data_IF_539885188490
#
_entry.id   IF_539885188490
#
_cell.length_a   1.000
_cell.length_b   1.000
_cell.length_c   1.000
_cell.angle_alpha   90.00
_cell.angle_beta   90.00
_cell.angle_gamma   90.00
#
_symmetry.space_group_name_H-M   'P 1'
#
loop_
_entity.id
_entity.type
_entity.pdbx_description
1 polymer ?
#
# COMPACT_ATOMS: atom_id res chain seq x y z
N UNK A 1 -2.76 -1.59 -7.26
CA UNK A 1 -2.26 -3.30 -7.25
C UNK A 1 -3.27 -4.08 -6.87
N UNK A 2 -3.61 -4.06 -5.33
CA UNK A 2 -4.43 -5.33 -4.92
C UNK A 2 -5.70 -5.23 -5.67
N UNK A 3 -6.16 -3.78 -5.13
CA UNK A 3 -7.71 -3.50 -5.93
C UNK A 3 -8.13 -3.78 -7.33
N UNK A 4 -7.19 -3.45 -7.88
CA UNK A 4 -7.02 -3.40 -9.82
C UNK A 4 -7.48 -4.68 -10.06
N UNK A 5 -6.50 -5.93 -9.10
CA UNK A 5 -6.37 -7.09 -9.51
C UNK A 5 -8.04 -8.17 -9.14
N UNK A 6 -8.03 -6.88 -7.89
CA UNK A 6 -10.26 -7.94 -7.36
C UNK A 6 -10.68 -7.58 -8.51
N UNK A 7 -10.94 -6.18 -9.07
CA UNK A 7 -11.95 -5.18 -9.95
C UNK A 7 -11.71 -6.28 -11.24
N UNK A 8 -10.79 -7.00 -12.09
CA UNK A 8 -10.57 -7.04 -13.50
C UNK A 8 -10.50 -8.86 -13.16
N UNK A 9 -10.50 -9.66 -11.77
CA UNK A 9 -10.36 -10.88 -11.89
C UNK A 9 -12.22 -11.02 -11.53
N UNK A 10 -12.61 -9.96 -10.99
CA UNK A 10 -14.66 -10.34 -11.18
C UNK A 10 -15.08 -9.62 -12.50
N UNK A 11 -14.48 -9.47 -13.71
CA UNK A 11 -14.78 -8.37 -14.59
C UNK A 11 -15.42 -7.13 -14.26
N UNK A 12 -15.15 -6.44 -13.36
CA UNK A 12 -15.62 -4.97 -12.83
C UNK A 12 -15.33 -4.03 -13.64
N UNK A 13 -15.70 -3.20 -14.24
CA UNK A 13 -15.51 -2.03 -15.39
C UNK A 13 -14.70 -1.13 -13.83
N UNK A 14 -13.71 -0.42 -14.04
CA UNK A 14 -13.22 0.71 -13.12
C UNK A 14 -12.32 1.76 -14.21
N UNK A 15 -11.97 2.81 -13.36
CA UNK A 15 -10.85 3.76 -14.66
C UNK A 15 -9.93 3.83 -12.83
N UNK A 16 -8.78 3.80 -13.34
CA UNK A 16 -7.82 4.60 -13.02
C UNK A 16 -6.87 5.88 -13.22
N UNK A 17 -6.92 6.29 -12.19
CA UNK A 17 -6.87 8.10 -11.51
C UNK A 17 -5.84 8.04 -11.46
N UNK A 18 -4.82 8.64 -12.27
CA UNK A 18 -3.28 8.89 -11.65
C UNK A 18 -3.30 10.40 -10.69
N UNK A 19 -2.77 10.13 -9.68
CA UNK A 19 -2.17 11.51 -8.53
C UNK A 19 -1.27 10.86 -7.84
N UNK A 20 0.31 11.67 -8.37
CA UNK A 20 1.23 11.63 -7.32
C UNK A 20 0.64 11.72 -5.67
N UNK A 21 0.26 12.50 -5.63
CA UNK A 21 -0.18 12.99 -4.12
C UNK A 21 -1.23 12.82 -3.77
N UNK A 22 -2.80 12.10 -4.78
CA UNK A 22 -3.70 11.97 -4.19
C UNK A 22 -4.09 11.39 -2.87
N UNK A 23 -5.13 11.67 -2.16
CA UNK A 23 -4.98 10.54 -0.95
C UNK A 23 -6.61 10.70 -0.78
N UNK A 24 -7.06 9.85 0.05
CA UNK A 24 -8.95 9.50 0.31
C UNK A 24 -8.88 10.72 1.34
N UNK A 25 -9.84 11.41 1.50
CA UNK A 25 -10.18 11.92 2.78
C UNK A 25 -9.44 11.77 3.95
N UNK A 26 -9.23 10.39 3.98
CA UNK A 26 -8.79 10.51 5.16
C UNK A 26 -7.31 10.02 5.22
N UNK A 27 -6.62 10.68 4.18
CA UNK A 27 -5.15 10.77 3.90
C UNK A 27 -4.42 9.49 3.69
N UNK A 28 -5.41 8.02 3.23
CA UNK A 28 -5.17 6.53 3.12
C UNK A 28 -5.08 6.17 1.43
N UNK A 29 -4.32 5.47 1.41
CA UNK A 29 -4.42 4.90 -0.29
C UNK A 29 -4.08 3.32 0.21
N UNK A 30 -4.71 2.39 -0.60
CA UNK A 30 -5.53 2.72 -1.70
C UNK A 30 -6.91 3.41 -1.20
N UNK A 31 -7.93 4.61 -2.60
CA UNK A 31 -8.94 4.37 -1.98
C UNK A 31 -9.28 4.76 -3.42
N UNK A 32 -11.15 4.37 -3.62
CA UNK A 32 -11.39 4.56 -4.59
C UNK A 32 -13.13 5.24 -4.68
N UNK A 33 -13.58 5.84 -5.25
CA UNK A 33 -14.69 6.44 -5.38
C UNK A 33 -16.15 5.33 -6.44
N UNK A 34 -16.99 5.71 -5.58
CA UNK A 34 -18.05 4.46 -5.78
C UNK A 34 -19.52 5.47 -5.78
N UNK A 35 -20.11 5.63 -6.89
CA UNK A 35 -21.33 6.44 -6.81
C UNK A 35 -21.24 8.22 -6.28
N UNK A 36 -19.77 8.51 -6.62
CA UNK A 36 -19.47 10.04 -5.59
C UNK A 36 -19.25 9.92 -3.78
N UNK A 37 -19.61 8.43 -3.32
CA UNK A 37 -18.55 8.01 -2.37
C UNK A 37 -17.27 7.45 -2.32
N UNK A 38 -16.42 8.54 -1.42
CA UNK A 38 -14.99 7.98 -1.41
C UNK A 38 -15.25 6.54 -0.54
N UNK A 39 -14.34 5.60 -0.46
CA UNK A 39 -14.07 4.49 -0.12
C UNK A 39 -12.39 4.27 -0.12
N UNK A 40 -12.33 4.27 1.35
CA UNK A 40 -10.54 3.99 1.18
C UNK A 40 -9.94 2.75 2.22
N UNK A 41 -8.95 2.29 2.38
CA UNK A 41 -8.71 0.89 3.04
C UNK A 41 -8.59 -0.27 2.22
N UNK A 42 -7.80 -1.02 1.88
CA UNK A 42 -8.04 -2.12 0.91
C UNK A 42 -8.96 -3.03 1.20
N UNK A 43 -9.15 -3.46 2.47
CA UNK A 43 -10.14 -4.07 3.04
C UNK A 43 -11.63 -4.05 2.90
N UNK A 44 -11.45 -2.62 3.17
CA UNK A 44 -13.16 -1.62 3.14
C UNK A 44 -13.41 -1.75 1.65
N UNK A 45 -12.54 -1.05 0.78
CA UNK A 45 -13.05 -1.10 -0.52
C UNK A 45 -13.46 -2.62 -1.22
N UNK A 46 -12.73 -3.77 -1.25
CA UNK A 46 -13.07 -5.49 -1.44
C UNK A 46 -14.22 -5.65 -1.09
N UNK A 47 -14.74 -5.63 0.13
CA UNK A 47 -15.55 -5.91 0.71
C UNK A 47 -17.15 -4.78 0.21
N UNK A 48 -17.04 -3.93 0.41
CA UNK A 48 -18.03 -2.59 -0.09
C UNK A 48 -18.29 -3.40 -2.21
N UNK A 49 -17.28 -3.76 -2.72
CA UNK A 49 -17.32 -4.12 -4.08
C UNK A 49 -17.65 -5.56 -4.26
N UNK A 50 -17.48 -6.51 -3.18
CA UNK A 50 -18.22 -7.54 -2.84
C UNK A 50 -19.52 -7.55 -2.31
N UNK A 51 -20.08 -7.06 -1.85
CA UNK A 51 -21.39 -6.72 -1.58
C UNK A 51 -22.00 -6.43 -2.81
N UNK A 52 -21.37 -5.26 -3.01
CA UNK A 52 -22.51 -4.30 -4.59
C UNK A 52 -22.77 -5.13 -5.45
N UNK A 53 -21.49 -5.89 -6.18
CA UNK A 53 -21.46 -6.64 -7.39
C UNK A 53 -21.83 -7.79 -7.01
N UNK A 54 -22.39 -8.49 -6.07
CA UNK A 54 -22.51 -9.77 -5.61
C UNK A 54 -21.87 -10.55 -5.93
N UNK A 55 -20.27 -10.73 -5.29
CA UNK A 55 -19.12 -11.15 -5.37
C UNK A 55 -19.24 -12.46 -4.78
N UNK A 56 -19.53 -13.90 -5.06
CA UNK A 56 -19.26 -15.24 -4.61
C UNK A 56 -18.43 -14.91 -3.25
N UNK A 57 -17.61 -15.14 -2.43
CA UNK A 57 -16.95 -15.43 -1.57
C UNK A 57 -17.17 -16.99 -1.29
N UNK A 58 -16.49 -17.90 -2.16
CA UNK A 58 -16.28 -19.36 -2.15
C UNK A 58 -15.19 -20.09 -0.70
N UNK A 59 -15.61 -19.30 0.27
CA UNK A 59 -15.00 -19.55 1.51
C UNK A 59 -15.69 -20.44 2.74
N UNK A 60 -14.97 -21.37 2.53
CA UNK A 60 -15.73 -22.38 4.37
C UNK A 60 -15.55 -21.42 5.31
N UNK A 61 -16.63 -21.10 6.02
CA UNK A 61 -17.07 -20.18 6.68
C UNK A 61 -16.14 -20.56 8.24
N UNK A 62 -15.96 -21.65 8.23
CA UNK A 62 -14.83 -22.68 9.54
C UNK A 62 -13.42 -22.46 8.89
N UNK A 63 -13.06 -22.01 7.90
CA UNK A 63 -11.68 -21.58 7.51
C UNK A 63 -11.50 -19.74 7.36
N UNK A 64 -12.52 -19.42 7.70
CA UNK A 64 -12.59 -17.98 7.13
C UNK A 64 -11.91 -17.16 8.26
N UNK A 65 -11.86 -17.33 9.10
CA UNK A 65 -10.81 -16.72 10.21
C UNK A 65 -9.79 -16.95 9.86
N UNK A 66 -8.96 -17.80 9.78
CA UNK A 66 -7.72 -18.31 9.33
C UNK A 66 -7.09 -18.07 7.89
N UNK A 67 -7.83 -17.66 7.08
CA UNK A 67 -7.70 -17.70 5.68
C UNK A 67 -7.64 -15.90 5.73
N UNK A 68 -8.51 -15.06 6.59
CA UNK A 68 -8.18 -13.54 6.81
C UNK A 68 -7.17 -13.30 7.42
N UNK A 69 -6.67 -14.18 8.89
CA UNK A 69 -5.12 -13.98 9.26
C UNK A 69 -4.30 -13.68 8.24
N UNK A 70 -4.27 -14.59 7.62
CA UNK A 70 -3.06 -15.16 6.51
C UNK A 70 -3.00 -14.73 5.39
N UNK A 71 -4.08 -13.85 4.86
CA UNK A 71 -3.89 -12.52 3.77
C UNK A 71 -3.58 -11.59 4.50
N UNK A 72 -4.19 -11.33 6.35
CA UNK A 72 -3.51 -9.97 6.61
C UNK A 72 -2.21 -9.92 6.86
N UNK A 73 -1.69 -11.18 7.58
CA UNK A 73 0.23 -11.53 7.85
C UNK A 73 0.66 -11.33 6.01
N UNK A 74 0.46 -11.80 5.29
CA UNK A 74 0.72 -11.64 4.09
C UNK A 74 1.18 -9.96 3.54
N UNK A 75 -0.30 -9.55 3.80
CA UNK A 75 0.36 -8.22 3.47
C UNK A 75 0.68 -6.85 4.27
N UNK A 76 0.20 -7.39 5.39
CA UNK A 76 1.60 -6.55 6.74
C UNK A 76 3.21 -6.86 5.44
N UNK A 77 3.55 -8.24 5.46
CA UNK A 77 4.78 -8.83 4.87
C UNK A 77 5.60 -8.11 3.78
N UNK A 78 4.43 -7.76 2.91
CA UNK A 78 5.03 -7.86 1.89
C UNK A 78 5.08 -6.10 1.76
N UNK A 79 4.15 -5.41 2.40
CA UNK A 79 3.82 -3.59 2.68
C UNK A 79 5.57 -3.07 3.26
N UNK A 80 5.89 -4.48 4.28
CA UNK A 80 7.30 -4.11 5.12
C UNK A 80 8.61 -4.15 3.87
N UNK A 81 8.65 -5.64 3.46
CA UNK A 81 9.72 -5.81 2.30
C UNK A 81 9.55 -4.59 1.24
N UNK A 82 8.13 -4.03 0.62
CA UNK A 82 8.32 -2.99 0.19
C UNK A 82 8.78 -1.39 0.41
N UNK A 83 8.38 -1.26 1.56
CA UNK A 83 8.71 -0.24 2.24
C UNK A 83 10.05 -0.03 2.69
N UNK A 84 11.00 -1.29 3.12
CA UNK A 84 12.34 -1.24 2.59
C UNK A 84 12.88 -0.82 1.45
N UNK A 85 12.48 -1.64 0.62
CA UNK A 85 13.57 -1.29 -0.93
C UNK A 85 13.04 -0.23 -1.65
N UNK A 86 11.57 -0.14 -1.65
CA UNK A 86 11.04 0.72 -2.45
C UNK A 86 11.19 2.54 -2.30
N UNK A 87 10.35 2.41 -0.97
CA UNK A 87 10.87 3.90 -0.06
C UNK A 87 12.32 4.31 0.17
N UNK A 88 13.36 3.62 0.33
CA UNK A 88 15.19 3.73 0.17
C UNK A 88 15.12 4.46 -0.75
N UNK A 89 14.57 4.09 -2.19
CA UNK A 89 15.10 4.38 -3.61
C UNK A 89 15.08 6.40 -3.69
N UNK A 90 16.22 6.72 -4.38
CA UNK A 90 16.38 7.87 -5.04
C UNK A 90 15.36 8.14 -6.15
N UNK A 91 14.18 7.55 -6.35
CA UNK A 91 13.31 7.56 -7.29
C UNK A 91 11.88 7.84 -7.09
N UNK A 92 11.71 7.56 -5.34
CA UNK A 92 10.79 7.53 -4.75
C UNK A 92 11.19 9.30 -4.22
N UNK A 93 12.35 9.42 -3.64
CA UNK A 93 12.61 10.85 -3.30
C UNK A 93 12.50 12.04 -4.41
N UNK A 94 12.78 11.45 -5.81
CA UNK A 94 12.56 11.94 -6.94
C UNK A 94 11.47 12.74 -7.20
N UNK A 95 10.42 11.56 -6.86
CA UNK A 95 9.26 11.57 -7.02
C UNK A 95 8.15 12.88 -6.23
N UNK A 96 8.95 12.59 -4.64
CA UNK A 96 8.57 13.33 -3.58
C UNK A 96 8.95 14.87 -4.43
N UNK A 97 10.27 14.90 -5.07
CA UNK A 97 10.51 16.63 -5.41
C UNK A 97 10.55 16.73 -6.45
N UNK A 98 9.30 16.02 -7.42
CA UNK A 98 9.48 16.76 -8.67
C UNK A 98 8.32 18.12 -8.82
N UNK A 99 7.31 18.14 -8.16
CA UNK A 99 6.54 19.39 -8.27
C UNK A 99 7.09 20.65 -7.19
N UNK A 100 7.98 20.15 -6.27
CA UNK A 100 9.10 21.37 -5.73
C UNK A 100 9.63 22.54 -6.65
N UNK A 101 10.00 23.49 -6.79
CA UNK A 101 10.93 24.44 -7.21
C UNK A 101 12.06 24.53 -7.17
N UNK A 102 13.40 24.28 -7.91
CA UNK A 102 14.69 23.64 -7.58
C UNK A 102 15.33 24.25 -6.22
N UNK A 103 14.66 25.72 -6.47
CA UNK A 103 15.56 26.44 -5.18
C UNK A 103 15.19 25.64 -3.48
N UNK A 104 14.15 24.91 -3.59
CA UNK A 104 13.55 24.34 -2.09
C UNK A 104 14.12 23.27 -2.39
N UNK A 105 14.65 22.43 -3.55
CA UNK A 105 15.57 20.80 -2.95
C UNK A 105 16.22 20.87 -2.11
N UNK A 106 17.11 21.74 -1.83
CA UNK A 106 18.55 20.93 -0.65
C UNK A 106 18.13 21.01 0.13
N UNK A 107 17.21 22.54 0.46
CA UNK A 107 16.70 22.29 1.56
C UNK A 107 15.48 20.80 2.32
N UNK A 108 14.34 21.20 1.05
CA UNK A 108 13.63 19.89 1.41
C UNK A 108 14.07 18.38 1.34
N UNK A 109 15.28 17.80 0.77
CA UNK A 109 15.55 16.83 0.25
C UNK A 109 16.15 16.23 1.86
N UNK A 110 17.09 16.62 2.76
CA UNK A 110 17.10 16.15 3.70
C UNK A 110 16.25 15.46 4.41
N UNK A 111 14.99 16.65 4.74
CA UNK A 111 13.96 16.84 5.87
C UNK A 111 13.54 14.96 5.51
N UNK A 112 12.93 14.78 4.16
CA UNK A 112 12.22 13.93 3.83
C UNK A 112 13.09 12.26 3.87
N UNK A 113 14.55 12.49 3.49
CA UNK A 113 15.38 11.42 3.76
C UNK A 113 15.12 11.58 5.73
N UNK A 114 15.33 12.10 6.35
CA UNK A 114 14.79 11.72 7.75
C UNK A 114 13.25 11.36 7.89
N UNK A 115 12.46 11.98 7.26
CA UNK A 115 10.80 11.25 7.71
C UNK A 115 11.06 9.98 6.89
N UNK A 116 11.61 9.26 6.08
CA UNK A 116 11.40 8.10 5.53
C UNK A 116 12.30 7.38 6.48
N UNK A 117 13.26 7.38 6.48
CA UNK A 117 13.92 6.79 7.49
C UNK A 117 13.64 6.55 9.31
N UNK A 118 12.68 7.65 9.58
CA UNK A 118 11.81 6.90 10.59
C UNK A 118 10.84 6.28 10.40
N UNK A 119 10.16 6.59 9.34
CA UNK A 119 9.20 5.60 9.06
C UNK A 119 9.33 3.84 8.93
N UNK A 120 10.55 3.77 8.43
CA UNK A 120 11.43 2.34 7.63
C UNK A 120 11.86 2.07 9.17
N UNK A 121 12.70 2.55 10.22
CA UNK A 121 12.87 2.42 11.59
C UNK A 121 11.53 1.43 12.60
N UNK A 122 10.68 2.57 12.31
CA UNK A 122 9.43 2.32 13.01
C UNK A 122 8.70 1.24 12.87
N UNK A 123 8.69 1.04 11.40
CA UNK A 123 8.42 -0.90 10.71
C UNK A 123 8.92 -1.47 11.39
N UNK A 124 10.36 -1.73 12.36
CA UNK A 124 11.05 -2.46 12.88
C UNK A 124 12.17 -3.67 11.76
N UNK A 125 11.83 -2.87 10.66
CA UNK A 125 12.46 -3.58 9.72
C UNK A 125 14.19 -2.66 9.32
N UNK A 126 13.91 -1.22 9.75
CA UNK A 126 14.97 -0.48 9.54
C UNK A 126 15.92 -0.78 10.78
N UNK A 127 16.08 -2.01 11.94
CA UNK A 127 16.90 -2.58 12.82
C UNK A 127 17.70 -3.48 11.87
N UNK A 128 17.38 -4.16 10.68
CA UNK A 128 17.56 -5.49 10.59
C UNK A 128 18.23 -5.70 9.08
N UNK A 129 19.35 -6.16 9.12
CA UNK A 129 20.43 -5.92 8.25
C UNK A 129 20.23 -6.85 7.08
N UNK A 130 20.29 -6.51 5.59
CA UNK A 130 19.95 -7.62 4.21
C UNK A 130 19.97 -8.75 4.47
N UNK A 131 20.90 -9.20 5.55
CA UNK A 131 20.99 -10.68 5.33
C UNK A 131 20.72 -11.25 6.33
N UNK A 132 20.36 -10.46 7.28
CA UNK A 132 19.54 -11.32 8.24
C UNK A 132 17.69 -11.14 8.01
N UNK A 133 17.49 -10.42 7.02
CA UNK A 133 15.99 -10.36 6.74
C UNK A 133 16.27 -11.96 5.81
N UNK A 134 17.44 -11.72 4.74
CA UNK A 134 17.07 -13.12 3.65
C UNK A 134 17.34 -14.23 4.57
N UNK A 135 18.09 -14.74 5.81
CA UNK A 135 18.01 -15.73 6.39
C UNK A 135 16.62 -15.80 7.19
N UNK A 136 16.10 -14.97 7.60
CA UNK A 136 14.32 -15.34 8.33
C UNK A 136 13.56 -15.84 6.57
N UNK A 137 13.95 -15.39 5.91
CA UNK A 137 12.98 -16.15 4.68
C UNK A 137 13.44 -17.53 4.12
N UNK A 138 14.65 -17.87 4.29
CA UNK A 138 15.38 -18.81 2.95
C UNK A 138 15.00 -20.26 4.70
N UNK A 139 13.85 -20.22 5.51
CA UNK A 139 13.36 -20.88 5.99
C UNK A 139 12.39 -21.76 5.84
#
# INVERSE_FOLDING_TARGET
MKIELFMRANKIDYEVVEGNFTRSHKGLLPFIELNGEQIADSEFIIHKLAEKFNVKENLPKERAGSLRALSRMFDEEVFRIQLKYKIQSEEIVGIMLSDLPDFLIPLIHPIIRLFISRRISASGYGAHNDEELLQMYRR
#
